data_IF_585359729643
#
_entry.id   IF_585359729643
#
_cell.length_a   1.000
_cell.length_b   1.000
_cell.length_c   1.000
_cell.angle_alpha   90.00
_cell.angle_beta   90.00
_cell.angle_gamma   90.00
#
_symmetry.space_group_name_H-M   'P 1'
#
loop_
_entity.id
_entity.type
_entity.pdbx_description
1 polymer ?
#
# COMPACT_ATOMS: atom_id res chain seq x y z
N UNK A 1 -2.63 -8.54 10.10
CA UNK A 1 -4.45 -7.88 9.80
C UNK A 1 -4.81 -7.14 11.00
N UNK A 2 -4.46 -7.24 12.39
CA UNK A 2 -4.61 -6.48 13.22
C UNK A 2 -3.70 -5.33 13.82
N UNK A 3 -2.48 -5.42 13.25
CA UNK A 3 -1.77 -3.98 13.31
C UNK A 3 -2.08 -3.42 12.39
N UNK A 4 -2.36 -3.65 11.21
CA UNK A 4 -2.88 -2.79 10.04
C UNK A 4 -3.92 -2.03 10.15
N UNK A 5 -4.87 -2.51 10.88
CA UNK A 5 -6.48 -1.85 10.88
C UNK A 5 -5.89 -0.93 12.01
N UNK A 6 -5.09 -1.82 13.28
CA UNK A 6 -4.65 -0.62 14.31
C UNK A 6 -3.91 0.95 13.95
N UNK A 7 -2.99 0.40 12.89
CA UNK A 7 -2.76 2.09 12.39
C UNK A 7 -3.44 2.84 11.48
N UNK A 8 -4.30 2.05 10.65
CA UNK A 8 -5.22 2.99 9.54
C UNK A 8 -6.59 3.50 10.84
N UNK A 9 -6.66 2.71 11.94
CA UNK A 9 -7.24 3.59 12.92
C UNK A 9 -6.99 4.46 13.34
N UNK A 10 -5.34 4.06 14.12
CA UNK A 10 -4.75 5.99 14.73
C UNK A 10 -4.79 6.61 14.17
N UNK A 11 -4.02 6.35 12.83
CA UNK A 11 -4.30 7.56 11.29
C UNK A 11 -5.45 8.17 11.34
N UNK A 12 -6.74 7.53 11.31
CA UNK A 12 -7.93 8.29 11.00
C UNK A 12 -8.62 9.15 12.48
N UNK A 13 -8.17 8.79 13.82
CA UNK A 13 -8.31 9.73 14.46
C UNK A 13 -7.82 10.71 14.58
N UNK A 14 -6.63 11.10 13.84
CA UNK A 14 -5.67 12.24 13.81
C UNK A 14 -6.80 12.90 12.52
N UNK A 15 -7.46 14.25 12.53
CA UNK A 15 -7.58 15.24 11.75
C UNK A 15 -6.85 15.27 10.41
N UNK A 16 -5.19 15.87 10.94
CA UNK A 16 -3.95 15.80 10.29
C UNK A 16 -3.84 14.83 10.05
N UNK A 17 -4.21 13.80 9.66
CA UNK A 17 -3.03 12.32 9.07
C UNK A 17 -4.63 11.92 8.13
N UNK A 18 -6.17 12.09 8.45
CA UNK A 18 -7.14 11.89 7.60
C UNK A 18 -6.99 11.33 6.22
N UNK A 19 -6.27 12.83 5.53
CA UNK A 19 -6.09 12.95 4.11
C UNK A 19 -5.17 11.50 3.53
N UNK A 20 -4.30 11.61 4.57
CA UNK A 20 -3.45 10.22 4.11
C UNK A 20 -3.52 8.74 4.09
N UNK A 21 -5.11 8.69 4.17
CA UNK A 21 -5.77 7.35 4.41
C UNK A 21 -5.91 7.22 2.80
N UNK A 22 -5.63 7.93 2.08
CA UNK A 22 -5.83 7.34 0.30
C UNK A 22 -5.04 6.96 -0.09
N UNK A 23 -4.01 6.64 0.65
CA UNK A 23 -2.53 6.16 -0.02
C UNK A 23 -2.51 4.45 0.38
N UNK A 24 -2.91 4.19 1.84
CA UNK A 24 -3.30 2.83 2.09
C UNK A 24 -4.20 2.24 1.24
N UNK A 25 -5.37 2.95 1.34
CA UNK A 25 -7.05 2.67 0.50
C UNK A 25 -6.49 2.18 -1.22
N UNK A 26 -5.95 3.28 -1.94
CA UNK A 26 -5.39 3.16 -3.10
C UNK A 26 -4.18 1.88 -3.23
N UNK A 27 -3.43 1.74 -2.18
CA UNK A 27 -2.44 0.78 -2.36
C UNK A 27 -2.92 -0.42 -2.07
N UNK A 28 -3.88 -0.84 -1.78
CA UNK A 28 -4.58 -2.13 -1.38
C UNK A 28 -5.58 -2.08 -2.37
N UNK A 29 -5.90 -1.26 -3.25
CA UNK A 29 -6.84 -1.43 -4.35
C UNK A 29 -5.91 -1.85 -5.24
N UNK A 30 -5.06 -1.17 -6.05
CA UNK A 30 -4.59 -1.11 -6.68
C UNK A 30 -3.52 -2.43 -6.46
N UNK A 31 -2.68 -3.43 -5.90
CA UNK A 31 -2.63 -3.98 -5.36
C UNK A 31 -3.59 -5.37 -5.59
N UNK A 32 -4.42 -5.42 -4.80
CA UNK A 32 -5.67 -6.41 -4.96
C UNK A 32 -5.97 -6.81 -6.46
N UNK A 33 -6.19 -5.58 -7.04
CA UNK A 33 -6.55 -5.90 -8.73
C UNK A 33 -5.00 -6.26 -9.21
N UNK A 34 -4.42 -6.38 -9.17
CA UNK A 34 -2.42 -6.42 -10.00
C UNK A 34 -2.81 -8.04 -9.55
N UNK A 35 -2.80 -8.29 -8.47
CA UNK A 35 -2.89 -9.87 -7.75
C UNK A 35 -3.87 -11.06 -8.59
N UNK A 36 -5.30 -10.57 -8.38
CA UNK A 36 -6.55 -11.17 -9.32
C UNK A 36 -5.75 -10.96 -10.29
N UNK A 37 -5.43 -10.00 -11.22
CA UNK A 37 -5.49 -10.33 -12.67
C UNK A 37 -4.03 -11.02 -12.88
N UNK A 38 -3.34 -11.44 -11.67
CA UNK A 38 -2.03 -12.08 -11.79
C UNK A 38 -2.32 -13.19 -11.39
N UNK A 39 -3.30 -13.65 -10.54
CA UNK A 39 -3.61 -15.10 -10.40
C UNK A 39 -4.22 -15.54 -11.53
N UNK A 40 -5.22 -14.79 -12.29
CA UNK A 40 -6.29 -15.16 -13.12
C UNK A 40 -5.63 -15.26 -14.64
N UNK A 41 -4.66 -14.27 -14.72
CA UNK A 41 -3.82 -13.89 -16.53
C UNK A 41 -2.55 -14.64 -16.23
N UNK A 42 -1.75 -14.69 -15.39
CA UNK A 42 -0.22 -14.63 -15.20
C UNK A 42 0.18 -13.48 -15.87
N UNK A 43 0.10 -12.60 -15.87
CA UNK A 43 0.47 -11.68 -16.43
C UNK A 43 0.27 -10.56 -14.95
N UNK A 44 1.11 -9.54 -14.50
CA UNK A 44 2.83 -9.34 -15.25
C UNK A 44 3.68 -10.11 -14.49
N UNK A 45 3.31 -10.95 -13.52
CA UNK A 45 4.31 -11.97 -12.96
C UNK A 45 4.23 -13.67 -13.14
N UNK A 46 3.60 -13.78 -13.80
CA UNK A 46 3.35 -15.48 -14.87
C UNK A 46 2.66 -15.65 -13.95
N UNK A 47 2.66 -17.61 -13.95
CA UNK A 47 1.59 -17.87 -13.37
C UNK A 47 1.80 -18.82 -12.06
N UNK A 48 1.29 -18.35 -11.30
CA UNK A 48 1.44 -18.44 -9.67
C UNK A 48 0.56 -19.04 -8.67
N UNK A 49 0.26 -19.57 -7.83
CA UNK A 49 -0.82 -19.72 -6.61
C UNK A 49 -0.61 -19.98 -5.29
N UNK A 50 -1.54 -19.03 -4.57
CA UNK A 50 -1.06 -19.18 -2.90
C UNK A 50 -1.56 -20.26 -2.20
N UNK A 51 -0.46 -20.74 -1.57
CA UNK A 51 -0.93 -22.07 -1.71
C UNK A 51 -1.24 -22.22 0.05
N UNK A 52 -0.52 -21.47 1.02
CA UNK A 52 -0.36 -21.59 2.98
C UNK A 52 -1.19 -20.51 3.30
N UNK A 53 -1.63 -19.38 2.47
CA UNK A 53 -2.13 -18.14 3.66
C UNK A 53 -3.29 -18.77 3.90
N UNK A 54 -3.70 -18.33 5.45
CA UNK A 54 -4.77 -18.91 5.79
C UNK A 54 -6.24 -17.94 6.03
N UNK A 55 -5.58 -16.78 5.64
CA UNK A 55 -6.21 -15.64 5.56
C UNK A 55 -7.72 -15.40 4.79
N UNK A 56 -8.66 -14.62 4.95
CA UNK A 56 -9.67 -14.55 3.95
C UNK A 56 -8.75 -14.58 2.89
N UNK A 57 -9.69 -14.83 2.01
CA UNK A 57 -9.27 -14.71 0.09
C UNK A 57 -10.62 -14.17 -1.02
N UNK A 58 -10.03 -13.06 -1.47
CA UNK A 58 -10.96 -12.52 -2.99
C UNK A 58 -10.31 -12.99 -3.78
N UNK A 59 -11.41 -13.84 -4.92
CA UNK A 59 -10.74 -14.53 -5.74
C UNK A 59 -9.43 -15.20 -6.29
N UNK A 60 -9.15 -15.54 -5.08
CA UNK A 60 -8.18 -16.95 -4.93
C UNK A 60 -6.89 -16.06 -4.56
N UNK A 61 -6.78 -14.64 -4.06
CA UNK A 61 -6.04 -14.00 -3.58
C UNK A 61 -6.15 -13.52 -2.52
N UNK A 62 -5.79 -13.91 -1.37
CA UNK A 62 -5.12 -14.24 0.15
C UNK A 62 -5.32 -12.14 0.51
N UNK A 63 -6.03 -11.88 1.47
CA UNK A 63 -6.12 -10.60 1.64
C UNK A 63 -4.60 -9.86 2.14
N UNK A 64 -4.29 -10.17 2.92
CA UNK A 64 -2.59 -10.50 3.86
C UNK A 64 -1.78 -9.61 2.37
N UNK A 65 -2.01 -9.48 1.37
CA UNK A 65 -0.86 -9.38 0.02
C UNK A 65 -1.57 -8.31 0.55
N UNK A 66 -2.69 -7.66 -0.35
CA UNK A 66 -2.56 -6.27 -1.04
C UNK A 66 -2.70 -5.61 0.83
N UNK A 67 -3.40 -5.78 1.24
CA UNK A 67 -3.07 -5.06 2.67
C UNK A 67 -1.62 -4.68 3.29
N UNK A 68 -0.46 -5.53 3.06
CA UNK A 68 0.58 -5.16 2.88
C UNK A 68 1.03 -4.20 1.99
N UNK A 69 0.75 -3.87 0.43
CA UNK A 69 0.86 -3.09 -0.51
C UNK A 69 0.28 -2.17 0.20
N UNK A 70 -0.77 -1.65 0.90
CA UNK A 70 -0.99 -0.44 1.15
C UNK A 70 -0.59 -0.14 2.19
N UNK A 71 -0.38 -0.85 3.53
CA UNK A 71 0.31 -0.30 4.44
C UNK A 71 2.06 0.20 4.03
N UNK A 72 2.54 -0.89 3.23
CA UNK A 72 4.07 -0.54 2.93
C UNK A 72 4.15 1.19 2.18
N UNK A 73 3.17 1.36 0.78
CA UNK A 73 3.67 2.56 0.23
C UNK A 73 2.57 3.48 1.39
N UNK A 74 2.17 3.30 2.41
CA UNK A 74 1.28 4.35 3.39
C UNK A 74 3.03 4.42 4.46
N UNK A 75 3.78 3.53 4.60
CA UNK A 75 4.59 3.64 5.59
C UNK A 75 6.17 4.93 4.67
N UNK A 76 6.46 4.33 3.33
CA UNK A 76 6.99 4.46 2.61
C UNK A 76 6.90 5.97 2.38
N UNK A 77 5.70 6.52 2.18
CA UNK A 77 5.01 7.75 1.85
C UNK A 77 5.24 8.92 3.87
N UNK A 78 5.13 8.61 4.92
CA UNK A 78 5.45 8.60 6.00
C UNK A 78 7.14 9.11 5.89
N UNK A 79 8.18 8.36 5.66
CA UNK A 79 9.68 8.76 5.65
C UNK A 79 9.57 9.27 4.65
N UNK A 80 9.44 9.45 3.33
CA UNK A 80 9.12 10.60 2.76
C UNK A 80 9.21 11.56 2.72
N UNK A 81 8.20 12.07 3.62
CA UNK A 81 7.35 13.42 3.88
C UNK A 81 8.36 13.81 5.27
N UNK A 82 8.98 13.29 6.28
CA UNK A 82 9.68 13.35 7.14
C UNK A 82 11.25 13.83 6.39
N UNK A 83 11.67 13.29 5.37
CA UNK A 83 12.87 14.12 4.84
C UNK A 83 12.10 15.07 3.61
N UNK A 84 11.36 14.95 3.27
CA UNK A 84 10.81 16.07 2.37
C UNK A 84 10.48 17.23 2.69
N UNK A 85 10.85 18.33 3.45
CA UNK A 85 10.03 19.08 4.08
C UNK A 85 9.97 20.64 3.08
N UNK A 86 9.87 20.42 1.89
CA UNK A 86 9.34 21.54 1.01
C UNK A 86 8.00 21.45 1.08
N UNK A 87 7.61 22.96 1.24
CA UNK A 87 6.07 23.27 0.76
C UNK A 87 5.59 23.31 -0.75
N UNK A 88 4.05 23.33 -1.06
CA UNK A 88 3.54 23.43 -2.43
C UNK A 88 3.48 22.29 -3.21
N UNK A 89 3.31 22.11 -4.53
CA UNK A 89 3.19 21.34 -5.40
C UNK A 89 4.24 20.12 -5.47
N UNK A 90 6.05 20.80 -5.69
CA UNK A 90 6.83 20.34 -5.83
C UNK A 90 7.51 19.86 -5.14
N UNK A 91 7.11 19.90 -3.50
CA UNK A 91 7.33 18.85 -2.46
C UNK A 91 6.35 17.92 -2.18
N UNK A 92 5.40 18.00 -2.80
CA UNK A 92 4.14 16.50 -2.80
C UNK A 92 5.12 15.73 -3.92
N UNK A 93 4.96 16.27 -5.12
CA UNK A 93 5.54 15.47 -6.04
C UNK A 93 7.00 14.73 -5.59
N UNK A 94 8.12 15.19 -5.17
CA UNK A 94 9.04 14.90 -4.48
C UNK A 94 8.79 13.95 -3.39
N UNK A 95 8.18 14.06 -2.51
CA UNK A 95 7.70 12.86 -1.16
C UNK A 95 7.04 11.64 -1.99
N UNK A 96 6.45 12.17 -3.26
CA UNK A 96 5.36 10.51 -3.93
C UNK A 96 7.39 10.25 -5.22
N UNK A 97 7.27 11.01 -5.46
CA UNK A 97 8.67 10.09 -6.33
C UNK A 97 9.33 9.83 -5.24
N UNK A 98 9.66 9.87 -4.00
CA UNK A 98 10.86 9.63 -3.11
C UNK A 98 10.36 7.96 -2.32
N UNK A 99 9.14 8.39 -2.36
CA UNK A 99 7.98 7.05 -1.36
C UNK A 99 8.20 6.25 -2.17
N UNK A 100 8.16 6.23 -4.03
CA UNK A 100 7.90 5.57 -5.25
C UNK A 100 9.04 4.75 -5.03
N UNK A 101 10.41 5.32 -4.99
CA UNK A 101 11.62 4.68 -4.99
C UNK A 101 11.59 3.84 -3.56
N UNK A 102 11.20 4.15 -2.51
CA UNK A 102 11.87 3.37 -1.36
C UNK A 102 10.84 2.29 -1.08
N UNK A 103 9.43 2.36 -1.79
CA UNK A 103 8.67 1.39 -2.18
C UNK A 103 9.36 -0.06 -3.24
N UNK A 104 10.88 0.67 -3.60
CA UNK A 104 11.42 -0.10 -5.16
C UNK A 104 12.17 -1.14 -3.93
N UNK A 105 12.74 -0.03 -3.36
CA UNK A 105 13.95 -0.10 -2.65
C UNK A 105 14.31 -1.24 -1.52
N UNK A 106 13.75 -0.80 -0.33
CA UNK A 106 13.19 -1.98 0.48
C UNK A 106 12.28 -3.03 0.48
#
# INVERSE_FOLDING_TARGET
MLGYVVSLAAASMNKEFRHLLIIPVTGFAIGLMAEIVGVNTGIPFGRYEYVSLGGPRVLGVPLDVPMMWGLYAYLMYLIASSTVTRRGCVGAVLRIVYASLLMVVL
#
